data_IF_520875308024
#
_entry.id   IF_520875308024
#
_cell.length_a   1.000
_cell.length_b   1.000
_cell.length_c   1.000
_cell.angle_alpha   90.00
_cell.angle_beta   90.00
_cell.angle_gamma   90.00
#
_symmetry.space_group_name_H-M   'P 1'
#
loop_
_entity.id
_entity.type
_entity.pdbx_description
1 polymer ?
#
# COMPACT_ATOMS: atom_id res chain seq x y z
N UNK A 1 12.28 -13.02 23.12
CA UNK A 1 12.48 -11.39 23.23
C UNK A 1 12.64 -11.18 21.83
N UNK A 2 11.67 -10.55 21.18
CA UNK A 2 12.03 -10.34 19.81
C UNK A 2 13.37 -9.19 20.62
N UNK A 3 14.02 -8.87 18.98
CA UNK A 3 15.05 -7.84 19.71
C UNK A 3 14.07 -6.48 18.44
N UNK A 4 12.98 -5.96 19.24
CA UNK A 4 12.37 -4.71 18.18
C UNK A 4 13.48 -3.75 18.33
N UNK A 5 13.90 -3.69 17.05
CA UNK A 5 14.51 -2.05 16.56
C UNK A 5 13.70 -0.97 16.99
N UNK A 6 13.76 -0.54 18.05
CA UNK A 6 13.01 0.57 18.15
C UNK A 6 13.83 1.98 17.33
N UNK A 7 12.96 2.74 16.60
CA UNK A 7 13.23 3.64 15.85
C UNK A 7 12.74 4.93 15.66
N UNK A 8 13.24 6.28 15.75
CA UNK A 8 12.34 7.62 15.57
C UNK A 8 11.60 7.92 14.32
N UNK A 9 10.79 8.28 14.01
CA UNK A 9 9.91 8.79 13.04
C UNK A 9 10.96 9.62 12.16
N UNK A 10 11.83 10.43 12.94
CA UNK A 10 12.91 11.22 12.34
C UNK A 10 14.19 10.04 11.57
N UNK A 11 14.23 9.11 12.18
CA UNK A 11 15.34 7.80 11.66
C UNK A 11 14.73 7.50 10.31
N UNK A 12 13.25 7.15 10.75
CA UNK A 12 12.54 6.56 9.44
C UNK A 12 12.89 7.26 7.99
N UNK A 13 12.75 8.90 8.30
CA UNK A 13 12.86 9.82 7.15
C UNK A 13 14.03 9.86 7.06
N UNK A 14 15.27 9.86 7.68
CA UNK A 14 16.28 9.93 7.28
C UNK A 14 17.11 8.29 6.62
N UNK A 15 16.24 7.37 6.94
CA UNK A 15 16.80 5.75 6.52
C UNK A 15 16.53 6.61 4.89
N UNK A 16 15.26 6.87 4.37
CA UNK A 16 14.16 6.46 3.45
C UNK A 16 15.08 7.89 2.24
N UNK A 17 15.67 8.92 2.99
CA UNK A 17 16.55 9.77 1.95
C UNK A 17 17.95 9.64 2.01
N UNK A 18 18.69 8.67 2.53
CA UNK A 18 19.75 7.91 2.61
C UNK A 18 20.02 6.93 1.14
N UNK A 19 19.09 5.70 0.74
CA UNK A 19 18.64 4.94 0.28
C UNK A 19 17.99 5.46 -0.96
N UNK A 20 17.46 6.97 -1.17
CA UNK A 20 17.21 7.43 -2.29
C UNK A 20 15.92 7.52 -2.57
N UNK A 21 14.44 7.36 -1.77
CA UNK A 21 13.28 7.08 -1.65
C UNK A 21 13.36 8.67 -1.13
N UNK A 22 13.52 9.45 -1.19
CA UNK A 22 12.66 10.90 -0.68
C UNK A 22 13.57 11.76 -1.19
N UNK A 23 13.66 12.83 -1.52
CA UNK A 23 14.44 14.08 -1.35
C UNK A 23 14.60 14.69 -0.45
N UNK A 24 16.09 15.66 0.10
CA UNK A 24 15.80 16.63 1.49
C UNK A 24 14.94 17.00 1.50
N UNK A 25 14.06 18.02 0.19
CA UNK A 25 13.24 19.09 0.77
C UNK A 25 11.74 18.29 1.22
N UNK A 26 11.30 16.68 0.54
CA UNK A 26 10.01 16.04 1.43
C UNK A 26 10.61 15.53 2.63
N UNK A 27 11.75 15.19 2.45
CA UNK A 27 12.72 15.23 4.13
C UNK A 27 12.25 15.48 5.02
N UNK A 28 12.47 17.59 4.62
CA UNK A 28 12.76 18.56 5.93
C UNK A 28 11.29 18.93 6.11
N UNK A 29 9.93 18.97 4.42
CA UNK A 29 8.94 19.46 5.23
C UNK A 29 7.93 18.36 6.01
N UNK A 30 7.97 16.69 5.57
CA UNK A 30 7.53 15.95 6.44
C UNK A 30 7.82 15.98 8.31
N UNK A 31 8.98 16.53 8.14
CA UNK A 31 9.48 16.71 9.44
C UNK A 31 9.02 18.09 10.30
N UNK A 32 8.75 18.89 9.64
CA UNK A 32 8.19 20.18 9.92
C UNK A 32 7.03 20.34 10.23
N UNK A 33 6.04 19.14 9.66
CA UNK A 33 4.20 19.03 10.05
C UNK A 33 4.93 17.59 11.18
N UNK A 34 5.62 17.13 11.31
CA UNK A 34 5.89 15.65 11.83
C UNK A 34 6.48 16.84 13.66
N UNK A 35 6.86 17.93 13.43
CA UNK A 35 7.87 18.65 14.98
C UNK A 35 7.65 18.20 16.36
N UNK A 36 6.37 17.85 16.43
CA UNK A 36 5.68 17.31 17.58
C UNK A 36 5.62 16.08 17.88
N UNK A 37 5.86 15.17 17.29
CA UNK A 37 6.17 13.48 17.71
C UNK A 37 7.76 13.10 16.44
N UNK A 38 8.49 14.04 16.09
CA UNK A 38 9.63 13.36 14.75
C UNK A 38 10.78 12.65 15.63
N UNK A 39 10.51 12.37 17.04
CA UNK A 39 11.81 12.06 17.88
C UNK A 39 11.19 10.91 18.63
N UNK A 40 9.58 11.02 18.77
CA UNK A 40 8.83 9.85 19.43
C UNK A 40 9.63 8.66 18.66
N UNK A 41 9.76 7.32 19.65
CA UNK A 41 9.86 6.18 19.02
C UNK A 41 8.73 5.27 18.61
N UNK A 42 9.20 5.03 17.21
CA UNK A 42 8.27 4.26 16.68
C UNK A 42 8.31 2.80 16.86
N UNK A 43 7.40 1.82 16.48
CA UNK A 43 6.89 0.28 16.12
C UNK A 43 7.69 0.40 14.87
N UNK A 44 7.06 -0.98 14.08
CA UNK A 44 7.47 -1.52 13.14
C UNK A 44 5.96 -1.00 11.76
N UNK A 45 5.12 -1.33 12.71
CA UNK A 45 3.60 -0.29 11.82
C UNK A 45 3.84 0.93 12.03
N UNK A 46 3.86 1.67 12.85
CA UNK A 46 4.25 3.39 12.94
C UNK A 46 5.40 3.76 11.89
N UNK A 47 6.13 2.80 11.67
CA UNK A 47 7.45 2.80 10.78
C UNK A 47 6.48 2.45 9.39
N UNK A 48 5.63 1.85 8.73
CA UNK A 48 5.40 1.46 7.80
C UNK A 48 4.05 2.67 7.41
N UNK A 49 3.54 3.60 8.61
CA UNK A 49 2.53 4.37 8.53
C UNK A 49 3.36 5.68 8.09
N UNK A 50 4.43 5.69 8.41
CA UNK A 50 5.61 6.80 8.20
C UNK A 50 6.51 6.65 6.52
N UNK A 51 6.09 5.80 6.01
CA UNK A 51 6.43 5.45 4.70
C UNK A 51 5.27 6.35 3.81
N UNK A 52 3.96 5.91 4.32
CA UNK A 52 2.94 6.75 3.48
C UNK A 52 3.31 8.30 3.21
N UNK A 53 3.00 8.78 4.90
CA UNK A 53 3.43 10.24 4.78
C UNK A 53 5.06 10.51 4.28
N UNK A 54 5.51 10.35 3.94
CA UNK A 54 6.68 10.31 3.12
C UNK A 54 6.53 10.08 1.53
N UNK A 55 5.21 10.02 1.35
CA UNK A 55 4.86 9.57 0.04
C UNK A 55 5.59 8.56 -0.63
N UNK A 56 5.97 7.38 -0.13
CA UNK A 56 6.62 6.38 -0.65
C UNK A 56 6.07 4.72 -0.60
N UNK A 57 4.78 4.87 0.19
CA UNK A 57 3.64 3.67 0.57
C UNK A 57 2.38 4.50 0.17
N UNK A 58 1.48 3.67 0.00
CA UNK A 58 -0.13 3.78 0.50
C UNK A 58 -0.64 2.62 1.16
N UNK A 59 -1.55 2.71 2.18
CA UNK A 59 -2.21 2.03 3.20
C UNK A 59 -3.67 1.45 2.71
N UNK A 60 -3.68 0.09 2.34
CA UNK A 60 -5.26 -0.13 2.67
C UNK A 60 -5.82 -0.47 3.56
N UNK A 61 -6.84 0.61 3.65
CA UNK A 61 -7.29 0.59 5.04
C UNK A 61 -8.13 -0.46 5.57
N UNK A 62 -8.03 -1.20 6.55
CA UNK A 62 -8.80 -2.29 7.31
C UNK A 62 -9.92 -2.21 7.90
N UNK A 63 -10.07 -0.53 8.25
CA UNK A 63 -11.34 -0.23 8.77
C UNK A 63 -12.23 0.40 7.59
N UNK A 64 -13.51 0.55 8.30
CA UNK A 64 -14.63 1.06 7.67
C UNK A 64 -14.35 2.04 6.91
N UNK A 65 -14.44 2.58 5.01
CA UNK A 65 -14.39 3.03 4.63
C UNK A 65 -15.83 3.30 4.18
N UNK A 66 -15.73 4.67 3.18
CA UNK A 66 -17.02 5.14 3.57
C UNK A 66 -18.13 4.33 2.29
N UNK A 67 -17.34 4.21 1.10
CA UNK A 67 -17.79 3.35 0.26
C UNK A 67 -17.14 2.39 -0.63
N UNK A 68 -17.35 0.92 -0.76
CA UNK A 68 -16.55 0.50 -1.92
C UNK A 68 -17.47 1.10 -3.40
N UNK A 69 -17.93 1.87 -3.72
CA UNK A 69 -17.64 2.31 -4.95
C UNK A 69 -17.52 3.72 -5.30
N UNK A 70 -16.54 4.45 -4.38
CA UNK A 70 -15.89 5.44 -4.58
C UNK A 70 -14.59 5.28 -3.90
N UNK A 71 -14.42 4.75 -3.17
CA UNK A 71 -13.16 4.12 -2.51
C UNK A 71 -12.10 4.14 -3.14
N UNK A 72 -12.19 3.03 -3.87
CA UNK A 72 -11.27 2.32 -5.05
C UNK A 72 -10.46 3.33 -5.75
N UNK A 73 -11.30 4.47 -6.55
CA UNK A 73 -11.34 5.83 -7.33
C UNK A 73 -9.90 6.39 -6.12
N UNK A 74 -10.03 7.00 -5.01
CA UNK A 74 -9.21 7.73 -4.25
C UNK A 74 -8.22 6.56 -3.94
N UNK A 75 -7.88 5.49 -3.58
CA UNK A 75 -6.94 4.11 -3.63
C UNK A 75 -5.84 4.73 -4.95
N UNK A 76 -6.79 4.41 -5.97
CA UNK A 76 -5.76 4.25 -7.27
C UNK A 76 -5.19 6.15 -7.70
N UNK A 77 -6.09 6.46 -7.30
CA UNK A 77 -5.58 8.35 -7.18
C UNK A 77 -4.03 8.33 -6.16
N UNK A 78 -4.10 7.92 -5.32
CA UNK A 78 -2.83 8.11 -4.06
C UNK A 78 -2.15 6.84 -4.83
N UNK A 79 -2.39 6.01 -4.78
CA UNK A 79 -1.37 5.30 -5.27
C UNK A 79 -0.27 5.56 -6.82
N UNK A 80 -1.40 5.99 -7.56
CA UNK A 80 -0.47 6.85 -9.35
C UNK A 80 -0.01 7.89 -8.42
N UNK A 81 0.10 9.36 -7.42
CA UNK A 81 0.29 9.97 -7.13
C UNK A 81 1.66 9.27 -6.62
N UNK A 82 1.85 8.28 -5.62
CA UNK A 82 3.33 8.30 -5.21
C UNK A 82 4.21 7.23 -6.11
N UNK A 83 3.29 6.71 -7.88
CA UNK A 83 4.13 6.24 -8.81
C UNK A 83 4.92 7.10 -9.58
N UNK A 84 3.93 8.36 -8.99
CA UNK A 84 4.50 9.81 -9.86
C UNK A 84 4.09 10.05 -11.09
N UNK A 85 2.83 9.50 -11.36
CA UNK A 85 1.17 9.74 -12.76
C UNK A 85 1.97 9.86 -13.53
N UNK A 86 2.80 8.71 -13.61
CA UNK A 86 3.64 8.30 -14.93
C UNK A 86 2.48 7.17 -16.04
N UNK A 87 1.61 6.86 -15.42
CA UNK A 87 0.01 5.39 -15.77
C UNK A 87 -0.65 6.70 -15.43
N UNK A 88 -1.49 6.47 -16.77
CA UNK A 88 -2.96 7.61 -16.85
C UNK A 88 -3.92 6.01 -16.03
N UNK A 89 -4.62 6.48 -14.84
CA UNK A 89 -5.12 5.26 -14.20
C UNK A 89 -6.92 6.04 -14.11
N UNK A 90 -7.61 5.97 -15.21
CA UNK A 90 -9.17 6.12 -15.20
C UNK A 90 -10.29 5.53 -15.58
N UNK A 91 -11.65 5.80 -15.43
CA UNK A 91 -12.54 5.07 -15.40
C UNK A 91 -12.84 4.10 -14.67
N UNK A 92 -12.82 4.66 -13.50
CA UNK A 92 -12.43 3.64 -12.04
C UNK A 92 -14.13 3.48 -11.76
N UNK A 93 -14.69 1.89 -11.40
CA UNK A 93 -16.02 1.51 -10.90
C UNK A 93 -15.60 0.11 -10.67
N UNK A 94 -16.84 0.10 -9.53
CA UNK A 94 -16.95 -1.29 -9.14
C UNK A 94 -18.36 -1.49 -9.72
N UNK A 95 -18.65 -3.03 -10.50
CA UNK A 95 -19.74 -3.69 -10.88
C UNK A 95 -20.22 -4.22 -9.53
N UNK A 96 -21.19 -4.32 -9.84
CA UNK A 96 -21.72 -5.25 -8.74
C UNK A 96 -22.31 -6.37 -9.16
N UNK A 97 -21.60 -7.63 -8.53
CA UNK A 97 -22.23 -8.64 -9.34
C UNK A 97 -23.35 -9.79 -8.34
N UNK A 98 -23.20 -11.25 -8.69
CA UNK A 98 -24.03 -11.99 -7.77
C UNK A 98 -23.45 -11.99 -6.08
N UNK A 99 -24.93 -11.96 -5.33
CA UNK A 99 -24.56 -12.16 -3.78
C UNK A 99 -24.86 -10.86 -3.50
N UNK A 100 -24.95 -10.72 -2.00
CA UNK A 100 -25.17 -9.78 -1.04
C UNK A 100 -24.03 -9.96 0.06
N UNK A 101 -24.39 -8.64 0.75
CA UNK A 101 -23.24 -8.45 1.77
C UNK A 101 -23.82 -9.34 3.45
N UNK A 102 -24.58 -9.92 3.65
CA UNK A 102 -25.61 -10.47 4.59
C UNK A 102 -25.13 -11.78 5.14
N UNK A 103 -24.39 -11.93 4.53
CA UNK A 103 -23.30 -13.58 5.05
C UNK A 103 -24.75 -14.87 4.60
N UNK A 104 -25.76 -15.13 4.51
CA UNK A 104 -26.44 -15.94 4.45
C UNK A 104 -26.47 -16.35 2.90
N UNK A 105 -26.08 -15.70 1.97
CA UNK A 105 -26.08 -15.91 0.39
C UNK A 105 -24.60 -16.04 -0.20
N UNK A 106 -23.54 -15.70 0.94
CA UNK A 106 -22.24 -16.27 0.17
C UNK A 106 -21.54 -14.25 -0.08
N UNK A 107 -20.25 -14.33 -0.30
CA UNK A 107 -19.64 -13.85 -0.78
C UNK A 107 -19.91 -12.52 -1.86
N UNK A 108 -19.98 -11.19 -1.96
CA UNK A 108 -20.55 -10.43 -3.07
C UNK A 108 -19.37 -10.75 -4.29
N UNK A 109 -19.05 -10.97 -5.56
CA UNK A 109 -18.47 -11.09 -6.34
C UNK A 109 -18.57 -10.02 -7.39
N UNK A 110 -17.58 -8.91 -6.90
CA UNK A 110 -17.34 -8.15 -7.82
C UNK A 110 -16.46 -7.67 -8.60
N UNK A 111 -16.57 -7.00 -9.50
CA UNK A 111 -15.71 -6.88 -10.76
C UNK A 111 -15.03 -5.13 -10.59
N UNK A 112 -14.35 -4.84 -10.18
CA UNK A 112 -13.49 -3.91 -10.46
C UNK A 112 -12.67 -3.39 -11.68
N UNK A 113 -13.46 -2.10 -12.52
CA UNK A 113 -13.03 -1.77 -13.54
C UNK A 113 -12.02 -0.80 -13.56
N UNK A 114 -11.30 -0.57 -14.73
CA UNK A 114 -10.73 1.08 -14.70
C UNK A 114 -10.06 0.65 -16.09
N UNK A 115 -9.17 2.21 -16.82
CA UNK A 115 -8.24 1.96 -17.82
C UNK A 115 -6.96 2.66 -17.21
N UNK A 116 -5.97 1.60 -17.86
CA UNK A 116 -4.41 1.84 -17.62
C UNK A 116 -3.95 2.31 -19.04
N UNK A 117 -3.73 3.70 -18.78
CA UNK A 117 -3.52 4.29 -20.49
C UNK A 117 -4.25 4.03 -21.77
N UNK A 118 -5.56 4.36 -20.98
CA UNK A 118 -6.65 3.69 -21.61
C UNK A 118 -7.08 2.32 -22.29
N UNK A 119 -6.16 1.01 -22.22
CA UNK A 119 -6.57 0.05 -21.85
C UNK A 119 -7.33 -0.35 -20.93
N UNK A 120 -8.46 -1.10 -21.05
CA UNK A 120 -9.44 -2.33 -20.13
C UNK A 120 -8.69 -3.14 -18.77
N UNK A 121 -8.33 -2.54 -17.76
CA UNK A 121 -8.16 -3.64 -16.73
C UNK A 121 -9.52 -3.88 -15.78
N UNK A 122 -9.27 -5.59 -15.62
CA UNK A 122 -10.59 -6.33 -14.75
C UNK A 122 -9.79 -6.67 -13.90
N UNK A 123 -10.29 -6.59 -12.74
CA UNK A 123 -9.85 -7.92 -11.34
C UNK A 123 -10.91 -7.79 -10.59
N UNK A 124 -11.21 -9.12 -10.12
CA UNK A 124 -12.11 -9.68 -9.79
C UNK A 124 -12.25 -9.31 -8.10
N UNK A 125 -13.48 -9.08 -7.63
CA UNK A 125 -13.40 -8.50 -5.55
C UNK A 125 -14.19 -9.23 -5.30
N UNK A 126 -13.77 -9.64 -4.03
CA UNK A 126 -14.68 -11.05 -3.18
C UNK A 126 -15.11 -9.97 -2.11
N UNK A 127 -16.12 -9.26 -2.09
CA UNK A 127 -16.55 -8.47 -0.92
C UNK A 127 -17.34 -9.15 0.29
N UNK A 128 -16.85 -8.79 1.26
CA UNK A 128 -17.70 -9.48 2.68
C UNK A 128 -19.07 -8.20 2.98
N UNK A 129 -18.64 -7.01 2.80
CA UNK A 129 -18.75 -5.76 3.07
C UNK A 129 -18.70 -4.77 2.55
N UNK A 130 -19.28 -3.54 1.93
CA UNK A 130 -20.22 -2.21 0.82
C UNK A 130 -18.79 -1.33 1.55
N UNK A 131 -18.25 -1.73 2.96
CA UNK A 131 -17.66 -0.55 3.91
C UNK A 131 -15.68 -1.35 4.30
N UNK A 132 -15.68 -2.41 3.53
CA UNK A 132 -14.49 -2.46 3.76
C UNK A 132 -14.03 -2.96 2.35
N UNK A 133 -12.24 -3.15 1.79
CA UNK A 133 -11.48 -3.07 0.91
C UNK A 133 -11.33 -4.64 0.75
N UNK A 134 -11.82 -5.16 0.04
CA UNK A 134 -11.06 -6.57 0.03
C UNK A 134 -9.18 -6.07 -0.64
N UNK A 135 -8.27 -7.05 0.67
CA UNK A 135 -7.08 -6.29 0.94
C UNK A 135 -6.23 -7.01 -0.70
N UNK A 136 -6.44 -8.11 -1.14
CA UNK A 136 -5.43 -8.59 -1.99
C UNK A 136 -6.14 -7.99 -3.31
N UNK A 137 -7.07 -7.80 -3.58
CA UNK A 137 -8.17 -7.05 -4.54
C UNK A 137 -7.44 -5.36 -5.28
N UNK A 138 -7.57 -4.87 -3.73
CA UNK A 138 -6.97 -3.53 -3.81
C UNK A 138 -4.95 -3.41 -4.32
N UNK A 139 -4.75 -4.56 -3.33
CA UNK A 139 -2.99 -4.72 -3.67
C UNK A 139 -2.82 -4.81 -5.35
N UNK A 140 -3.52 -5.75 -5.76
CA UNK A 140 -3.46 -5.64 -7.20
C UNK A 140 -3.66 -5.00 -8.06
N UNK A 141 -5.15 -3.85 -7.42
CA UNK A 141 -5.19 -2.81 -8.22
C UNK A 141 -4.01 -1.40 -8.14
N UNK A 142 -3.68 -1.64 -7.20
CA UNK A 142 -2.47 -0.86 -6.77
C UNK A 142 -0.93 -0.84 -7.87
N UNK A 143 -0.84 -1.83 -7.78
CA UNK A 143 -0.19 -3.00 -8.56
C UNK A 143 0.32 -2.65 -10.45
N UNK A 144 -1.22 -2.20 -10.85
CA UNK A 144 -1.53 -1.84 -11.91
C UNK A 144 -0.76 -0.02 -12.47
N UNK A 145 -0.73 0.62 -10.84
CA UNK A 145 -0.53 2.12 -11.72
C UNK A 145 1.23 1.80 -11.13
N UNK A 146 2.02 0.86 -11.68
CA UNK A 146 3.40 0.77 -11.67
C UNK A 146 3.88 1.29 -12.84
N UNK A 147 4.74 2.39 -13.65
CA UNK A 147 4.93 2.36 -14.92
C UNK A 147 6.18 1.09 -15.48
N UNK A 148 5.61 0.65 -16.57
CA UNK A 148 6.24 -0.56 -17.10
C UNK A 148 7.82 -0.02 -17.05
N UNK A 149 8.22 1.67 -17.51
CA UNK A 149 9.52 1.41 -17.27
C UNK A 149 10.61 2.53 -15.90
N UNK A 150 9.65 2.24 -15.36
CA UNK A 150 10.14 2.27 -13.47
C UNK A 150 10.56 1.27 -13.11
N UNK A 151 12.10 1.33 -12.47
CA UNK A 151 12.56 -0.24 -11.99
C UNK A 151 11.77 -0.34 -10.87
N UNK A 152 11.04 0.58 -10.32
CA UNK A 152 10.13 0.24 -8.67
C UNK A 152 8.98 -0.86 -9.03
N UNK A 153 8.78 -1.41 -8.06
CA UNK A 153 7.32 -2.30 -8.06
C UNK A 153 6.61 -2.21 -6.66
N UNK A 154 5.45 -2.18 -6.77
CA UNK A 154 5.00 -2.77 -5.52
C UNK A 154 5.04 -3.58 -4.53
N UNK A 155 5.86 -3.05 -3.00
CA UNK A 155 5.66 -4.92 -2.26
C UNK A 155 4.55 -4.41 -1.21
N UNK A 156 4.09 -5.47 -0.81
CA UNK A 156 3.31 -5.88 0.22
C UNK A 156 3.91 -6.16 1.79
N UNK A 157 3.94 -5.23 2.90
CA UNK A 157 4.57 -5.12 3.94
C UNK A 157 4.09 -6.04 5.24
N UNK A 158 4.21 -6.83 5.26
CA UNK A 158 4.16 -7.92 6.33
C UNK A 158 4.13 -7.62 8.13
N UNK A 159 3.08 -7.70 8.54
CA UNK A 159 2.59 -7.83 10.42
C UNK A 159 2.59 -9.13 10.57
N UNK A 160 3.08 -9.35 12.17
CA UNK A 160 2.81 -10.19 12.94
C UNK A 160 2.51 -9.13 14.77
N UNK A 161 0.90 -9.71 14.99
CA UNK A 161 -0.38 -10.17 13.89
C UNK A 161 -0.57 -9.20 13.12
N UNK A 162 -1.54 -9.91 12.09
CA UNK A 162 -1.81 -8.68 11.08
C UNK A 162 -3.38 -7.78 11.28
N UNK A 163 -3.16 -7.06 11.96
CA UNK A 163 -5.01 -6.67 13.10
C UNK A 163 -5.09 -5.77 12.46
N UNK A 164 -4.22 -4.48 11.46
CA UNK A 164 -4.39 -3.11 10.84
C UNK A 164 -4.18 -2.96 9.37
N UNK A 165 -3.82 -2.28 8.77
CA UNK A 165 -3.76 -1.52 7.60
C UNK A 165 -3.21 -2.42 6.84
N UNK A 166 -2.92 -2.70 5.44
CA UNK A 166 -1.93 -3.27 4.63
C UNK A 166 -1.10 -2.22 4.00
N UNK A 167 0.11 -1.76 4.14
CA UNK A 167 0.96 -0.73 3.48
C UNK A 167 1.59 -1.61 2.40
N UNK A 168 1.85 -1.35 1.15
CA UNK A 168 2.57 -1.62 0.07
C UNK A 168 3.02 -0.22 -0.45
N UNK A 169 4.61 -0.43 -0.33
CA UNK A 169 5.44 0.29 -1.04
C UNK A 169 6.38 0.22 -2.16
N UNK A 170 6.27 1.35 -2.91
CA UNK A 170 7.15 1.26 -4.19
C UNK A 170 8.72 1.32 -4.17
N UNK A 171 9.18 0.31 -4.29
CA UNK A 171 10.68 0.37 -4.79
C UNK A 171 11.35 -0.55 -5.11
N UNK A 172 12.39 0.32 -5.78
CA UNK A 172 13.52 -0.69 -6.36
C UNK A 172 13.96 -2.38 -5.48
N UNK A 173 14.50 -3.28 -5.87
CA UNK A 173 14.86 -4.43 -5.92
C UNK A 173 15.86 -4.28 -4.21
N UNK A 174 16.68 -3.11 -4.47
CA UNK A 174 17.59 -2.68 -3.76
C UNK A 174 16.97 -1.65 -2.42
N UNK A 175 16.41 -0.89 -2.30
CA UNK A 175 15.66 -0.12 -1.71
C UNK A 175 14.75 -1.16 -0.88
N UNK A 176 14.25 -1.90 -1.44
CA UNK A 176 13.51 -2.75 -0.55
C UNK A 176 14.15 -3.83 0.08
N UNK A 177 15.07 -3.93 -0.26
CA UNK A 177 16.49 -4.93 0.52
C UNK A 177 16.92 -3.82 1.97
N UNK A 178 17.04 -2.57 1.55
CA UNK A 178 18.04 -1.34 2.40
C UNK A 178 16.65 -1.72 3.18
N UNK A 179 15.29 -1.12 3.18
CA UNK A 179 14.27 -1.82 4.28
C UNK A 179 14.33 -2.36 4.80
N UNK A 180 14.50 -3.60 4.14
CA UNK A 180 14.15 -4.62 5.14
C UNK A 180 15.92 -4.72 6.17
N UNK A 181 16.83 -4.58 5.96
CA UNK A 181 18.47 -4.35 6.90
C UNK A 181 17.95 -3.29 7.90
N UNK A 182 17.38 -2.35 7.35
CA UNK A 182 17.35 -1.06 8.21
C UNK A 182 16.39 -1.17 8.76
N UNK A 183 15.59 -1.35 8.64
CA UNK A 183 14.16 -1.27 9.27
C UNK A 183 13.30 -2.54 9.63
N UNK A 184 13.76 -3.66 9.07
CA UNK A 184 13.17 -4.81 9.24
C UNK A 184 12.36 -5.18 8.70
N UNK A 185 11.54 -4.60 7.84
CA UNK A 185 10.52 -5.13 7.13
C UNK A 185 10.38 -6.22 6.64
N UNK A 186 9.49 -7.31 6.32
CA UNK A 186 9.19 -8.34 5.39
C UNK A 186 8.26 -8.37 4.60
N UNK A 187 8.12 -9.05 3.32
CA UNK A 187 7.73 -8.90 2.56
C UNK A 187 6.70 -10.30 2.21
N UNK A 188 5.01 -10.13 1.75
CA UNK A 188 4.55 -11.35 1.08
C UNK A 188 5.01 -12.17 -0.26
N UNK A 189 6.17 -11.19 -0.83
CA UNK A 189 6.91 -11.99 -1.71
C UNK A 189 8.08 -12.84 -1.10
N UNK A 190 8.70 -12.55 0.07
CA UNK A 190 9.26 -13.27 0.79
C UNK A 190 8.95 -14.68 0.57
N UNK A 191 10.59 -15.95 0.18
CA UNK A 191 10.34 -17.03 0.57
C UNK A 191 9.68 -17.94 1.30
N UNK A 192 9.83 -16.87 2.34
CA UNK A 192 9.44 -17.78 3.88
C UNK A 192 7.66 -17.58 4.13
N UNK A 193 7.03 -16.64 3.20
CA UNK A 193 6.04 -16.65 3.22
C UNK A 193 4.84 -17.62 1.80
N UNK A 194 5.78 -17.84 0.91
CA UNK A 194 5.67 -19.04 -0.22
C UNK A 194 5.22 -18.38 -1.72
N UNK A 195 5.24 -18.44 -2.27
CA UNK A 195 4.77 -18.16 -3.56
C UNK A 195 3.27 -17.71 -3.95
N UNK A 196 2.67 -16.59 -3.97
CA UNK A 196 1.18 -16.81 -3.93
C UNK A 196 1.23 -16.66 -5.44
N UNK A 197 0.99 -18.13 -5.98
CA UNK A 197 0.84 -19.12 -6.81
C UNK A 197 -0.42 -18.20 -7.73
N UNK A 198 -0.30 -18.48 -9.60
CA UNK A 198 -1.13 -17.50 -10.33
C UNK A 198 -2.93 -18.34 -9.84
N UNK A 199 -3.55 -17.13 -9.11
CA UNK A 199 -4.93 -17.29 -9.16
C UNK A 199 -5.81 -17.25 -10.75
#
# INVERSE_FOLDING_TARGET
MSNTSSFTYAQVGAILHDIGMVSEEKLRSVLEEAADYAHDEVDQYEAADALEEFGVAVSVHADSIDSIYSDYAVLLEEASEVAGNKVAITNVRLIAGEGGFDGFMGDRFDTLKFERDGKLVTIGVEHFSDRHYNPGAACRAIAETAADDDPRSWHEIVFEPHDGDTFVVLATPEQKEALRERLGFRYLSDPEFGDPGPE
#
